data_IF_617276322200
#
_entry.id   IF_617276322200
#
_cell.length_a   1.000
_cell.length_b   1.000
_cell.length_c   1.000
_cell.angle_alpha   90.00
_cell.angle_beta   90.00
_cell.angle_gamma   90.00
#
_symmetry.space_group_name_H-M   'P 1'
#
loop_
_entity.id
_entity.type
_entity.pdbx_description
1 polymer ?
#
# COMPACT_ATOMS: atom_id res chain seq x y z
N UNK A 1 8.72 14.90 -17.59
CA UNK A 1 8.20 14.74 -15.80
C UNK A 1 7.49 13.53 -16.02
N UNK A 2 8.32 12.67 -15.37
CA UNK A 2 7.80 11.18 -15.10
C UNK A 2 6.41 10.88 -14.40
N UNK A 3 5.95 10.30 -15.03
CA UNK A 3 4.16 9.61 -14.44
C UNK A 3 4.61 9.06 -12.84
N UNK A 4 5.66 8.80 -12.71
CA UNK A 4 5.83 7.82 -11.27
C UNK A 4 5.70 9.41 -9.79
N UNK A 5 6.11 10.73 -10.69
CA UNK A 5 6.03 11.62 -9.46
C UNK A 5 4.89 12.30 -9.44
N UNK A 6 4.07 11.74 -10.10
CA UNK A 6 2.44 12.81 -10.25
C UNK A 6 1.25 11.80 -9.62
N UNK A 7 2.14 10.48 -9.13
CA UNK A 7 0.50 9.22 -9.32
C UNK A 7 0.77 9.06 -7.23
N UNK A 8 -0.31 9.02 -6.69
CA UNK A 8 -0.49 8.66 -5.40
C UNK A 8 -0.07 6.88 -5.28
N UNK A 9 0.87 6.78 -4.14
CA UNK A 9 1.00 5.36 -3.53
C UNK A 9 0.54 4.87 -2.50
N UNK A 10 0.34 3.99 -2.21
CA UNK A 10 -0.07 2.83 -1.17
C UNK A 10 0.61 1.72 -0.72
N UNK A 11 0.48 1.31 0.62
CA UNK A 11 1.50 0.28 1.36
C UNK A 11 0.59 -0.19 1.76
N UNK A 12 0.10 -1.59 0.94
CA UNK A 12 -0.51 -2.65 2.04
C UNK A 12 -0.33 -3.76 2.32
N UNK A 13 -0.70 -4.58 3.06
CA UNK A 13 -0.47 -5.74 3.99
C UNK A 13 -1.57 -6.87 3.87
N UNK A 14 -1.17 -8.19 4.63
CA UNK A 14 -2.27 -8.92 4.15
C UNK A 14 -3.56 -8.31 5.48
N UNK A 15 -3.42 -6.92 6.50
CA UNK A 15 -4.40 -6.62 7.12
C UNK A 15 -5.10 -5.81 6.50
N UNK A 16 -4.94 -5.27 5.26
CA UNK A 16 -5.58 -3.80 4.46
C UNK A 16 -4.40 -3.08 4.27
N UNK A 17 -4.95 -1.72 4.37
CA UNK A 17 -4.31 -0.46 3.80
C UNK A 17 -3.19 -0.10 5.12
N UNK A 18 -1.93 -0.56 4.71
CA UNK A 18 -1.10 0.39 5.80
C UNK A 18 -0.73 2.03 5.84
N UNK A 19 -0.77 2.85 4.50
CA UNK A 19 -1.07 3.88 4.52
C UNK A 19 -1.11 4.16 2.80
N UNK A 20 -1.45 5.62 2.18
CA UNK A 20 -1.95 5.44 1.07
C UNK A 20 -1.04 7.17 1.02
N UNK A 21 -1.48 7.95 -0.38
CA UNK A 21 -1.05 8.93 -0.32
C UNK A 21 0.73 10.04 -0.53
N UNK A 22 1.15 8.24 -0.58
CA UNK A 22 2.59 8.24 -0.43
C UNK A 22 3.50 8.81 -2.23
N UNK A 23 4.38 9.21 -1.67
CA UNK A 23 5.43 9.34 -2.88
C UNK A 23 5.45 8.17 -2.73
N UNK A 24 6.63 7.73 -4.43
CA UNK A 24 6.46 6.58 -4.47
C UNK A 24 8.04 6.00 -3.30
N UNK A 25 9.01 7.09 -3.13
CA UNK A 25 10.17 6.92 -2.19
C UNK A 25 9.42 7.28 -0.79
N UNK A 26 8.56 7.67 -0.20
CA UNK A 26 8.31 7.18 0.98
C UNK A 26 7.45 6.12 1.14
N UNK A 27 6.57 5.40 0.30
CA UNK A 27 5.86 3.71 -0.12
C UNK A 27 6.74 3.28 0.16
N UNK A 28 8.58 3.55 -0.47
CA UNK A 28 9.25 2.18 -0.06
C UNK A 28 10.05 2.51 1.17
N UNK A 29 10.31 3.34 1.52
CA UNK A 29 10.53 3.74 3.27
C UNK A 29 9.88 3.01 3.77
N UNK A 30 8.47 3.21 3.74
CA UNK A 30 7.17 2.91 4.70
C UNK A 30 7.40 1.23 4.52
N UNK A 31 7.90 0.43 3.65
CA UNK A 31 7.70 -1.12 3.25
C UNK A 31 8.83 -1.70 4.00
N UNK A 32 10.09 -1.09 3.74
CA UNK A 32 11.32 -0.90 4.83
C UNK A 32 11.20 -0.67 6.14
N UNK A 33 10.61 -0.16 6.39
CA UNK A 33 10.31 0.40 7.85
C UNK A 33 9.00 -1.50 8.45
N UNK A 34 8.15 -1.64 7.88
CA UNK A 34 7.62 -2.67 8.28
C UNK A 34 7.89 -3.86 7.95
N UNK A 35 8.97 -3.82 7.00
CA UNK A 35 9.79 -5.44 6.82
C UNK A 35 10.49 -5.20 8.05
N UNK A 36 11.12 -4.53 8.77
CA UNK A 36 12.02 -4.46 9.83
C UNK A 36 11.32 -5.25 11.24
N UNK A 37 9.81 -4.51 10.99
CA UNK A 37 8.51 -5.08 12.26
C UNK A 37 8.06 -6.25 12.20
N UNK A 38 8.72 -7.44 10.65
CA UNK A 38 8.33 -8.81 10.75
C UNK A 38 6.78 -8.72 10.13
N UNK A 39 6.35 -7.49 9.38
CA UNK A 39 5.15 -7.13 9.16
C UNK A 39 5.91 -8.06 7.22
N UNK A 40 4.43 -9.31 7.15
CA UNK A 40 4.63 -9.72 5.95
C UNK A 40 3.48 -9.39 5.07
N UNK A 41 3.39 -9.82 3.50
CA UNK A 41 2.72 -9.61 2.55
C UNK A 41 2.72 -8.20 2.05
N UNK A 42 3.55 -7.15 2.50
CA UNK A 42 3.80 -6.20 2.05
C UNK A 42 3.45 -5.60 0.71
N UNK A 43 2.73 -4.94 -0.31
CA UNK A 43 3.15 -4.68 -1.72
C UNK A 43 2.86 -2.95 -1.88
N UNK A 44 3.88 -2.13 -2.55
CA UNK A 44 3.07 -1.20 -3.06
C UNK A 44 2.94 -1.00 -4.02
N UNK A 45 1.37 -0.36 -3.81
CA UNK A 45 0.25 -0.15 -4.71
C UNK A 45 -0.09 1.14 -5.48
N UNK A 46 -1.00 1.30 -6.27
CA UNK A 46 -1.59 2.66 -6.08
C UNK A 46 -2.64 2.97 -5.31
N UNK A 47 -2.95 4.33 -4.97
CA UNK A 47 -4.05 4.64 -4.24
C UNK A 47 -5.62 4.29 -4.40
N UNK A 48 -5.46 4.02 -5.86
CA UNK A 48 -7.10 3.93 -6.67
C UNK A 48 -6.98 2.13 -6.37
N UNK A 49 -5.84 1.41 -6.50
CA UNK A 49 -5.68 -0.05 -6.52
C UNK A 49 -5.55 -0.53 -4.86
N UNK A 50 -5.74 0.62 -4.18
CA UNK A 50 -5.50 0.00 -2.56
C UNK A 50 -7.30 0.07 -2.37
N UNK A 51 -7.98 1.13 -3.10
CA UNK A 51 -9.58 1.31 -2.85
C UNK A 51 -10.00 0.09 -3.17
N UNK A 52 -10.06 -0.45 -4.03
CA UNK A 52 -10.16 -1.93 -4.80
C UNK A 52 -9.94 -3.31 -3.63
N UNK A 53 -9.10 -3.18 -3.25
CA UNK A 53 -8.50 -4.21 -2.05
C UNK A 53 -9.56 -3.57 -0.84
N UNK A 54 -9.75 -2.74 -0.64
CA UNK A 54 -10.37 -2.65 0.66
C UNK A 54 -12.05 -2.76 0.65
N UNK A 55 -12.64 -2.26 -0.73
CA UNK A 55 -13.65 -3.15 -1.12
C UNK A 55 -13.52 -4.76 -0.99
N UNK A 56 -12.57 -5.11 -1.61
CA UNK A 56 -12.68 -6.54 -1.57
C UNK A 56 -12.46 -7.24 -0.34
N UNK A 57 -11.83 -7.22 0.74
CA UNK A 57 -11.41 -7.31 2.28
C UNK A 57 -12.80 -7.53 2.86
N UNK A 58 -13.81 -6.78 2.59
CA UNK A 58 -15.16 -6.85 3.13
C UNK A 58 -16.08 -8.40 2.87
N UNK A 59 -15.50 -9.23 1.99
CA UNK A 59 -16.44 -10.41 2.23
C UNK A 59 -15.37 -11.29 2.40
N UNK A 60 -14.21 -11.43 2.75
CA UNK A 60 -13.74 -12.35 3.16
C UNK A 60 -13.57 -12.64 4.76
N UNK A 61 -15.05 -12.62 5.45
CA UNK A 61 -15.55 -13.15 7.07
C UNK A 61 -17.06 -13.39 6.54
N UNK A 62 -17.39 -14.40 6.29
CA UNK A 62 -18.47 -15.66 6.49
C UNK A 62 -18.36 -16.92 6.89
#
# INVERSE_FOLDING_TARGET
MSELTDQHWAVISERGVESSGLSYQDALQLMRRLESQKVHGLCIVTDAAAERDAHATVHKGR
#
